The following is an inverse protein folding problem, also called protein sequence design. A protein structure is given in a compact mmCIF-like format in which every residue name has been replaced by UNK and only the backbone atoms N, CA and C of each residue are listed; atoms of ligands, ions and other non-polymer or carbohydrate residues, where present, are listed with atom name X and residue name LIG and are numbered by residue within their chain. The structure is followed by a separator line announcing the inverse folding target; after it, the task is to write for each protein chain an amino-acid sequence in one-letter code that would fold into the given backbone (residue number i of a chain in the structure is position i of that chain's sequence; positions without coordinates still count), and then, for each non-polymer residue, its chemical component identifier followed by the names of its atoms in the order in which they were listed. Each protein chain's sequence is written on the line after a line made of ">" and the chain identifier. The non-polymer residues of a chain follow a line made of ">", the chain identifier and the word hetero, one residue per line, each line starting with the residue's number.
data_IF_787561253625
#
_entry.id   IF_787561253625
#
_cell.length_a   1.000
_cell.length_b   1.000
_cell.length_c   1.000
_cell.angle_alpha   90.00
_cell.angle_beta   90.00
_cell.angle_gamma   90.00
#
_symmetry.space_group_name_H-M   'P 1'
#
loop_
_entity.id
_entity.type
_entity.pdbx_description
1 polymer ?
#
# COMPACT_ATOMS: atom_id res chain seq x y z
N UNK A 1 -4.73 12.03 49.19
CA UNK A 1 -4.55 12.87 47.94
C UNK A 1 -5.60 11.87 47.10
N UNK A 2 -7.08 11.98 46.86
CA UNK A 2 -8.04 11.24 46.29
C UNK A 2 -7.70 11.54 44.46
N UNK A 3 -8.08 10.40 43.79
CA UNK A 3 -7.62 11.07 42.33
C UNK A 3 -9.17 10.65 42.16
N UNK A 4 -9.72 11.55 41.80
CA UNK A 4 -11.33 11.36 41.45
C UNK A 4 -10.80 11.14 39.18
N UNK A 5 -11.41 9.78 38.92
CA UNK A 5 -11.53 9.53 37.86
C UNK A 5 -12.84 10.33 37.18
N UNK A 6 -12.79 11.09 36.14
CA UNK A 6 -13.29 11.99 34.90
C UNK A 6 -13.75 10.72 34.16
N UNK A 7 -14.88 10.46 34.03
CA UNK A 7 -14.82 9.46 33.22
C UNK A 7 -15.21 10.03 31.72
N UNK A 8 -15.34 11.74 31.58
CA UNK A 8 -14.97 11.99 30.59
C UNK A 8 -14.19 12.50 29.73
N UNK A 9 -12.71 12.23 30.53
CA UNK A 9 -11.07 12.61 30.18
C UNK A 9 -11.11 11.46 29.31
N UNK A 10 -11.90 11.00 28.15
CA UNK A 10 -10.78 10.91 27.17
C UNK A 10 -10.10 11.50 26.11
N UNK A 11 -8.78 11.92 26.96
CA UNK A 11 -7.59 12.08 26.40
C UNK A 11 -7.70 11.80 24.80
N UNK A 12 -7.64 12.38 23.31
CA UNK A 12 -7.59 12.44 22.36
C UNK A 12 -6.00 11.26 22.23
N UNK A 13 -5.99 10.18 22.09
CA UNK A 13 -4.41 9.16 21.71
C UNK A 13 -4.33 9.91 20.49
N UNK A 14 -2.92 10.28 19.77
CA UNK A 14 -3.11 10.53 18.69
C UNK A 14 -2.96 9.44 17.54
N UNK A 15 -3.73 9.33 16.73
CA UNK A 15 -4.13 7.74 15.92
C UNK A 15 -2.95 7.40 15.33
N UNK A 16 -2.47 5.96 15.74
CA UNK A 16 -1.45 6.12 14.97
C UNK A 16 -1.39 6.24 13.32
N UNK A 17 -0.47 7.01 13.14
CA UNK A 17 0.03 7.44 12.02
C UNK A 17 0.43 6.51 10.60
N UNK A 18 -0.80 5.80 10.38
CA UNK A 18 -0.31 4.69 9.13
C UNK A 18 0.37 5.78 8.41
N UNK A 19 1.90 5.41 8.45
CA UNK A 19 2.68 5.73 7.10
C UNK A 19 2.82 4.93 5.74
N UNK A 20 1.39 3.97 5.88
CA UNK A 20 1.07 3.32 4.68
C UNK A 20 0.26 3.50 4.29
N UNK A 21 0.08 3.42 2.43
CA UNK A 21 -1.22 3.32 2.03
C UNK A 21 -1.36 2.44 1.23
N UNK A 22 -2.60 1.83 1.18
CA UNK A 22 -2.66 0.75 0.14
C UNK A 22 -3.39 1.22 -1.11
N UNK A 23 -2.97 0.50 -2.32
CA UNK A 23 -3.39 0.91 -3.38
C UNK A 23 -4.09 0.06 -4.41
N UNK A 24 -4.95 -0.16 -4.89
CA UNK A 24 -5.04 -1.15 -5.96
C UNK A 24 -5.09 -0.45 -7.31
N UNK A 25 -4.33 -1.79 -8.14
CA UNK A 25 -3.66 -1.23 -9.44
C UNK A 25 -4.64 -2.72 -10.40
N UNK A 26 -4.35 -2.29 -11.45
CA UNK A 26 -5.05 -3.34 -12.43
C UNK A 26 -3.11 -3.58 -13.13
N UNK A 27 -3.23 -5.61 -13.14
CA UNK A 27 -2.34 -5.44 -14.04
C UNK A 27 -2.57 -6.17 -15.03
N UNK A 28 -2.05 -5.58 -16.28
CA UNK A 28 -2.07 -6.69 -17.56
C UNK A 28 -0.77 -7.46 -18.16
N UNK A 29 -1.18 -8.51 -18.65
CA UNK A 29 0.19 -9.49 -19.33
C UNK A 29 -0.11 -9.11 -20.38
N UNK A 30 1.28 -9.00 -21.00
CA UNK A 30 1.86 -8.11 -22.51
C UNK A 30 1.19 -9.33 -23.81
N UNK A 31 1.49 -10.49 -23.71
CA UNK A 31 1.27 -11.72 -24.27
C UNK A 31 -0.17 -12.29 -24.18
N UNK A 32 -1.23 -11.25 -23.42
CA UNK A 32 -2.62 -11.92 -23.35
C UNK A 32 -2.74 -13.19 -22.79
N UNK A 33 -2.01 -14.16 -22.06
CA UNK A 33 -1.94 -15.08 -21.53
C UNK A 33 -3.30 -14.85 -20.49
N UNK A 34 -3.48 -13.71 -20.05
CA UNK A 34 -3.64 -13.79 -18.57
C UNK A 34 -4.66 -12.50 -18.78
N UNK A 35 -5.76 -12.54 -18.00
CA UNK A 35 -6.92 -11.27 -18.03
C UNK A 35 -6.06 -10.49 -16.54
N UNK A 36 -6.62 -8.95 -16.82
CA UNK A 36 -6.66 -8.00 -16.22
C UNK A 36 -6.67 -8.37 -15.00
N UNK A 37 -5.79 -8.52 -14.12
CA UNK A 37 -6.09 -8.99 -12.23
C UNK A 37 -5.59 -7.90 -11.55
N UNK A 38 -6.87 -7.41 -10.08
CA UNK A 38 -6.34 -6.52 -9.56
C UNK A 38 -5.31 -6.80 -8.74
N UNK A 39 -4.27 -6.21 -8.13
CA UNK A 39 -3.37 -6.17 -7.09
C UNK A 39 -3.43 -4.91 -6.65
N UNK A 40 -3.05 -5.18 -5.45
CA UNK A 40 -3.41 -4.56 -3.76
C UNK A 40 -2.33 -4.31 -3.38
N UNK A 41 -1.47 -3.42 -3.35
CA UNK A 41 -0.06 -3.02 -3.06
C UNK A 41 0.04 -1.64 -1.50
N UNK A 42 0.81 -2.02 -0.78
CA UNK A 42 1.03 -1.37 0.46
C UNK A 42 2.22 -0.71 0.20
N UNK A 43 2.41 0.87 0.23
CA UNK A 43 3.25 1.51 0.27
C UNK A 43 3.23 2.60 0.95
N UNK A 44 4.53 3.68 1.17
CA UNK A 44 4.71 4.43 2.09
C UNK A 44 3.54 5.75 1.61
N UNK A 45 3.31 6.47 2.32
CA UNK A 45 2.37 7.41 2.34
C UNK A 45 3.14 8.64 1.41
N UNK A 46 4.12 8.41 1.27
CA UNK A 46 5.38 9.66 1.39
C UNK A 46 5.96 9.21 0.56
N UNK A 47 6.37 7.82 0.22
CA UNK A 47 6.88 6.98 -1.03
C UNK A 47 7.29 7.57 -2.51
N UNK A 48 8.54 6.91 -2.82
CA UNK A 48 8.30 7.24 -4.47
C UNK A 48 7.72 6.32 -5.69
N UNK A 49 7.49 6.73 -6.56
CA UNK A 49 7.27 5.90 -8.06
C UNK A 49 7.80 4.54 -7.97
N UNK A 50 9.10 4.93 -7.44
CA UNK A 50 10.01 3.46 -7.89
C UNK A 50 9.62 2.49 -6.24
N UNK A 51 9.25 2.57 -5.38
CA UNK A 51 8.70 2.65 -3.95
C UNK A 51 7.46 1.07 -4.29
N UNK A 52 6.84 2.04 -5.26
CA UNK A 52 5.43 1.21 -6.13
C UNK A 52 5.45 0.03 -7.12
N UNK A 53 6.83 0.45 -8.32
CA UNK A 53 6.89 -0.32 -8.97
C UNK A 53 7.90 -1.65 -8.42
N UNK A 54 9.07 -1.47 -7.40
CA UNK A 54 9.32 -2.29 -6.27
C UNK A 54 8.22 -3.56 -6.17
N UNK A 55 7.50 -2.69 -5.04
CA UNK A 55 5.99 -3.45 -4.49
C UNK A 55 5.18 -4.11 -5.36
N UNK A 56 5.12 -3.38 -6.37
CA UNK A 56 4.42 -4.74 -7.55
C UNK A 56 5.04 -5.76 -8.05
N UNK A 57 6.06 -5.25 -8.42
CA UNK A 57 7.60 -5.79 -8.87
C UNK A 57 7.78 -7.25 -7.78
N UNK A 58 7.39 -7.09 -6.77
CA UNK A 58 7.64 -8.57 -5.50
C UNK A 58 5.64 -8.88 -5.66
N UNK A 59 4.52 -8.02 -5.39
CA UNK A 59 3.43 -8.87 -5.84
C UNK A 59 3.16 -9.71 -6.56
N UNK A 60 3.39 -9.35 -7.62
CA UNK A 60 3.73 -10.12 -9.26
C UNK A 60 4.59 -11.28 -9.46
N UNK A 61 5.81 -11.40 -8.61
CA UNK A 61 6.59 -12.31 -8.91
C UNK A 61 7.40 -12.42 -10.50
N UNK A 62 7.64 -11.08 -10.76
CA UNK A 62 7.87 -10.60 -11.82
C UNK A 62 9.78 -11.62 -12.44
N UNK A 63 9.50 -12.84 -13.19
CA UNK A 63 10.96 -13.24 -13.59
C UNK A 63 12.06 -12.48 -14.00
N UNK A 64 13.40 -13.12 -14.15
CA UNK A 64 14.33 -11.82 -13.69
C UNK A 64 14.28 -12.41 -16.09
N UNK A 65 13.62 -10.85 -16.41
CA UNK A 65 13.91 -10.68 -17.50
C UNK A 65 12.22 -9.77 -18.30
N UNK A 66 11.38 -9.97 -17.22
CA UNK A 66 9.73 -8.97 -17.36
C UNK A 66 9.79 -7.67 -16.88
N UNK A 67 9.23 -7.01 -17.85
CA UNK A 67 9.33 -5.57 -17.49
C UNK A 67 7.79 -4.90 -17.00
N UNK A 68 7.98 -4.20 -15.90
CA UNK A 68 6.95 -3.58 -15.45
C UNK A 68 6.73 -2.20 -16.33
N UNK A 69 5.85 -1.78 -16.77
CA UNK A 69 5.38 -0.81 -17.38
C UNK A 69 3.90 -0.14 -16.34
N UNK A 70 4.08 1.35 -15.64
CA UNK A 70 3.03 1.81 -15.11
C UNK A 70 2.50 2.92 -16.25
N UNK A 71 1.10 2.67 -16.48
CA UNK A 71 0.42 4.00 -17.02
C UNK A 71 -0.72 4.64 -16.10
N UNK A 72 -0.92 5.83 -16.69
CA UNK A 72 -1.45 6.83 -16.02
C UNK A 72 -2.76 6.90 -16.56
#
# INVERSE_FOLDING_TARGET
>A
VSITFDPFMYLSLPLPSTKTRSMTLMVFTSDGSALPTPCTVTVAKHGKCKDLIQAVSSACSLKTGEKLLLAE
#
